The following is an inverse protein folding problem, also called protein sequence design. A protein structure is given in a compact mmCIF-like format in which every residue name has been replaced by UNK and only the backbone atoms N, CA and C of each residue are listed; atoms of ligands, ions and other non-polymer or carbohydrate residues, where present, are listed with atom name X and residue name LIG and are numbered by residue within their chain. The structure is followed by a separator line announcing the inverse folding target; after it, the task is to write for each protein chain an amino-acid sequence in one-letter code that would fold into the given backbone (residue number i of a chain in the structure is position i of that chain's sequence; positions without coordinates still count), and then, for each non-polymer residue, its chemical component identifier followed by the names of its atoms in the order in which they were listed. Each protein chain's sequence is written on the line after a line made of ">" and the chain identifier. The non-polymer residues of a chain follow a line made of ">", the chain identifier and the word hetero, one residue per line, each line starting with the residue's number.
data_IF_410640226945
#
_entry.id   IF_410640226945
#
_cell.length_a   1.000
_cell.length_b   1.000
_cell.length_c   1.000
_cell.angle_alpha   90.00
_cell.angle_beta   90.00
_cell.angle_gamma   90.00
#
_symmetry.space_group_name_H-M   'P 1'
#
loop_
_entity.id
_entity.type
_entity.pdbx_description
1 polymer ?
#
# COMPACT_ATOMS: atom_id res chain seq x y z
N UNK A 1 46.45 -34.06 27.78
CA UNK A 1 44.57 -33.67 28.32
C UNK A 1 44.36 -32.37 27.99
N UNK A 2 45.73 -31.53 27.72
CA UNK A 2 45.04 -29.67 27.56
C UNK A 2 45.22 -29.46 26.47
N UNK A 3 45.25 -29.98 25.29
CA UNK A 3 44.76 -29.48 23.73
C UNK A 3 43.33 -29.63 23.44
N UNK A 4 42.42 -30.34 24.06
CA UNK A 4 40.89 -30.44 23.72
C UNK A 4 40.26 -29.45 24.80
N UNK A 5 40.69 -28.22 25.84
CA UNK A 5 39.83 -27.49 26.36
C UNK A 5 40.20 -26.40 25.67
N UNK A 6 41.03 -26.08 24.67
CA UNK A 6 41.09 -24.68 24.09
C UNK A 6 40.36 -24.45 22.76
N UNK A 7 40.33 -25.25 21.92
CA UNK A 7 39.27 -25.83 20.98
C UNK A 7 37.76 -25.61 21.38
N UNK A 8 37.21 -25.70 22.03
CA UNK A 8 36.58 -25.63 22.86
C UNK A 8 35.65 -23.75 23.30
N UNK A 9 36.52 -23.20 24.06
CA UNK A 9 36.54 -21.88 24.07
C UNK A 9 36.48 -20.76 23.08
N UNK A 10 37.26 -21.17 21.81
CA UNK A 10 37.59 -21.01 20.71
C UNK A 10 36.06 -20.58 20.09
N UNK A 11 35.18 -21.47 19.81
CA UNK A 11 33.72 -21.76 19.56
C UNK A 11 32.96 -21.30 20.01
N UNK A 12 32.99 -20.98 21.77
CA UNK A 12 31.96 -20.32 22.00
C UNK A 12 32.22 -18.57 21.74
N UNK A 13 33.35 -18.25 21.95
CA UNK A 13 33.80 -17.05 21.58
C UNK A 13 33.89 -16.32 20.16
N UNK A 14 33.29 -17.27 19.34
CA UNK A 14 33.17 -17.24 17.69
C UNK A 14 31.46 -16.73 17.30
N UNK A 15 31.05 -17.71 18.51
CA UNK A 15 29.08 -17.52 18.28
C UNK A 15 28.80 -16.10 18.73
N UNK A 16 29.60 -16.21 19.91
CA UNK A 16 29.31 -14.31 20.53
C UNK A 16 29.61 -13.21 19.61
N UNK A 17 30.07 -13.45 18.70
CA UNK A 17 30.43 -12.46 17.60
C UNK A 17 30.09 -12.33 16.67
N UNK A 18 28.84 -12.67 16.57
CA UNK A 18 27.86 -12.90 15.48
C UNK A 18 26.20 -12.55 16.04
N UNK A 19 26.49 -11.30 17.35
CA UNK A 19 25.34 -10.30 17.47
C UNK A 19 25.53 -9.18 16.83
N UNK A 20 24.68 -9.47 15.52
CA UNK A 20 24.64 -8.46 14.56
C UNK A 20 24.09 -7.35 15.88
N UNK A 21 24.87 -6.34 15.90
CA UNK A 21 24.37 -5.20 17.05
C UNK A 21 23.49 -4.45 15.50
N UNK A 22 21.84 -4.99 15.79
CA UNK A 22 20.88 -4.05 15.12
C UNK A 22 21.37 -2.73 16.13
N UNK A 23 21.11 -1.77 15.53
CA UNK A 23 21.19 -0.70 15.99
C UNK A 23 19.57 -0.53 15.70
N UNK A 24 19.18 -0.43 16.98
CA UNK A 24 17.59 0.22 17.21
C UNK A 24 17.38 1.24 15.91
N UNK A 25 16.71 1.71 14.94
CA UNK A 25 16.29 2.59 14.14
C UNK A 25 15.61 3.68 15.22
N UNK A 26 16.07 4.86 15.54
CA UNK A 26 15.50 6.09 16.32
C UNK A 26 14.70 7.20 15.73
N UNK A 27 13.31 6.31 16.44
CA UNK A 27 12.39 7.63 15.50
C UNK A 27 12.50 8.85 16.30
N UNK A 28 11.86 9.73 15.87
CA UNK A 28 11.96 11.00 16.12
C UNK A 28 10.83 11.82 15.76
N UNK A 29 9.69 12.21 16.49
CA UNK A 29 9.04 13.65 15.69
C UNK A 29 9.62 14.53 15.87
N UNK A 30 9.73 15.48 14.62
CA UNK A 30 10.30 16.49 13.57
C UNK A 30 8.83 17.27 13.49
N UNK A 31 7.81 17.32 12.96
CA UNK A 31 6.86 18.23 13.09
C UNK A 31 5.32 17.26 13.49
N UNK A 32 4.16 18.31 13.84
CA UNK A 32 2.95 17.58 14.16
C UNK A 32 1.90 18.85 14.10
N UNK A 33 1.28 18.68 12.73
CA UNK A 33 0.01 19.41 12.48
C UNK A 33 -1.18 18.87 12.74
N UNK A 34 -2.15 19.57 13.40
CA UNK A 34 -3.68 19.36 13.23
C UNK A 34 -4.82 20.02 13.15
N UNK A 35 -5.24 19.73 11.64
CA UNK A 35 -5.93 20.50 11.14
C UNK A 35 -8.27 19.83 11.73
N UNK A 36 -8.96 20.78 11.43
CA UNK A 36 -10.22 20.58 11.60
C UNK A 36 -10.42 20.29 9.68
N UNK A 37 -10.92 18.45 9.39
CA UNK A 37 -10.79 18.14 7.86
C UNK A 37 -12.57 18.30 7.50
N UNK A 38 -13.44 18.10 8.57
CA UNK A 38 -14.85 18.20 8.29
C UNK A 38 -15.60 18.35 9.52
N UNK A 39 -16.30 19.20 9.90
CA UNK A 39 -17.40 19.26 10.61
C UNK A 39 -17.00 19.38 12.44
N UNK A 40 -16.69 17.76 13.13
CA UNK A 40 -16.40 17.73 14.10
C UNK A 40 -15.33 16.41 13.93
N UNK A 41 -14.56 16.15 12.92
CA UNK A 41 -13.35 15.28 12.46
C UNK A 41 -12.57 15.95 12.66
N UNK A 42 -10.93 16.14 13.41
CA UNK A 42 -10.38 16.24 12.98
C UNK A 42 -8.74 15.34 12.95
N UNK A 43 -7.64 15.83 12.03
CA UNK A 43 -6.78 14.97 11.23
C UNK A 43 -5.85 16.04 11.98
N UNK A 44 -4.44 14.72 12.59
CA UNK A 44 -3.29 15.26 13.17
C UNK A 44 -2.19 14.06 12.04
N UNK A 45 -1.30 14.82 11.39
CA UNK A 45 -0.08 14.74 10.79
C UNK A 45 0.71 14.62 11.36
N UNK A 46 1.83 13.58 11.75
CA UNK A 46 2.90 13.58 12.92
C UNK A 46 3.86 13.21 11.46
N UNK A 47 5.19 14.12 11.18
CA UNK A 47 5.95 13.79 10.47
C UNK A 47 7.17 13.46 11.80
N UNK A 48 8.07 11.63 11.11
CA UNK A 48 8.42 11.13 12.23
C UNK A 48 9.55 10.81 11.06
N UNK A 49 11.01 11.33 11.67
CA UNK A 49 12.60 11.39 11.43
C UNK A 49 12.98 10.05 12.23
N UNK A 50 13.68 9.32 10.82
CA UNK A 50 14.05 8.13 11.29
C UNK A 50 15.75 7.55 11.17
N UNK A 51 16.40 8.15 12.29
CA UNK A 51 18.02 7.88 12.22
C UNK A 51 18.54 9.13 12.10
N UNK A 52 19.43 9.56 11.15
CA UNK A 52 19.68 10.68 10.75
C UNK A 52 19.91 10.90 9.24
N UNK A 53 19.61 10.37 8.76
CA UNK A 53 19.57 10.67 7.05
C UNK A 53 17.75 11.51 6.85
N UNK A 54 17.82 13.25 6.40
CA UNK A 54 17.00 13.99 6.41
C UNK A 54 16.00 13.29 5.47
N UNK A 55 16.20 12.74 4.44
CA UNK A 55 15.08 11.85 3.75
C UNK A 55 14.57 10.98 4.63
N UNK A 56 14.78 10.13 5.42
CA UNK A 56 14.00 8.86 5.87
C UNK A 56 13.10 9.93 7.12
N UNK A 57 12.26 10.21 6.36
CA UNK A 57 10.56 10.39 6.99
C UNK A 57 9.65 10.12 6.64
N UNK A 58 8.96 9.99 7.25
CA UNK A 58 7.47 9.37 6.84
C UNK A 58 6.38 10.02 7.65
N UNK A 59 5.29 10.34 7.05
CA UNK A 59 4.06 10.38 7.72
C UNK A 59 3.13 9.99 8.62
N UNK A 60 2.62 9.71 9.65
CA UNK A 60 1.50 9.39 10.42
C UNK A 60 0.41 10.36 10.42
N UNK A 61 -0.50 10.17 9.98
CA UNK A 61 -2.00 10.79 10.03
C UNK A 61 -2.80 9.76 11.32
N UNK A 62 -3.93 10.58 11.73
CA UNK A 62 -4.80 9.77 12.77
C UNK A 62 -5.99 11.36 12.39
N UNK A 63 -7.06 10.75 12.27
CA UNK A 63 -8.37 11.04 12.19
C UNK A 63 -8.84 10.13 13.07
N UNK A 64 -9.76 11.21 14.18
CA UNK A 64 -10.51 11.17 15.16
C UNK A 64 -12.04 11.89 15.06
N UNK A 65 -12.93 11.86 15.53
CA UNK A 65 -14.01 12.76 15.81
C UNK A 65 -14.27 12.85 17.33
N UNK A 66 -14.35 14.19 17.44
CA UNK A 66 -14.34 14.95 18.89
C UNK A 66 -16.09 15.30 18.80
N UNK A 67 -16.52 14.54 19.51
CA UNK A 67 -17.75 14.99 20.07
C UNK A 67 -17.95 13.92 21.26
N UNK A 68 -18.90 14.83 22.03
CA UNK A 68 -18.83 14.43 23.61
C UNK A 68 -19.72 13.53 23.41
N UNK A 69 -19.12 12.11 24.48
CA UNK A 69 -20.30 11.12 24.35
C UNK A 69 -20.38 10.06 23.27
N UNK A 70 -19.02 9.98 22.36
CA UNK A 70 -18.75 9.75 21.04
C UNK A 70 -18.22 8.19 21.78
N UNK A 71 -18.52 6.91 21.34
CA UNK A 71 -18.10 5.60 22.03
C UNK A 71 -17.07 5.70 21.03
N UNK A 72 -16.01 4.76 21.52
CA UNK A 72 -14.64 4.59 20.48
C UNK A 72 -15.21 3.10 19.93
N UNK A 73 -15.03 2.74 18.59
CA UNK A 73 -15.24 1.27 18.40
C UNK A 73 -14.13 0.33 17.56
N UNK A 74 -12.85 1.15 17.69
CA UNK A 74 -11.82 0.35 17.47
C UNK A 74 -10.93 1.35 16.53
N UNK A 75 -9.57 0.15 16.67
CA UNK A 75 -8.45 1.02 15.73
C UNK A 75 -8.69 0.41 14.55
N UNK A 76 -8.54 1.45 13.17
CA UNK A 76 -8.28 0.89 11.77
C UNK A 76 -6.71 1.95 11.71
N UNK A 77 -6.16 1.23 10.77
CA UNK A 77 -4.70 1.67 10.65
C UNK A 77 -4.05 1.23 8.68
N UNK A 78 -4.72 1.77 8.20
CA UNK A 78 -4.22 1.95 6.85
C UNK A 78 -3.24 2.59 6.00
N UNK A 79 -2.88 1.36 5.25
CA UNK A 79 -1.45 1.44 4.50
C UNK A 79 -1.83 1.71 3.19
N UNK A 80 -1.27 2.65 2.68
CA UNK A 80 -1.46 3.14 1.15
C UNK A 80 -1.09 2.55 -0.08
N UNK A 81 -1.93 2.79 -0.88
CA UNK A 81 -1.02 1.85 -2.48
C UNK A 81 0.25 2.63 -2.72
N UNK A 82 0.34 1.74 -3.37
CA UNK A 82 1.88 2.20 -4.45
C UNK A 82 1.71 3.08 -4.95
N UNK A 83 2.88 4.45 -5.17
CA UNK A 83 2.63 5.71 -5.42
C UNK A 83 1.48 6.62 -4.85
N UNK A 84 1.58 6.54 -3.55
CA UNK A 84 0.24 7.22 -2.77
C UNK A 84 0.74 6.94 -1.42
N UNK A 85 -0.12 8.00 -0.46
CA UNK A 85 0.04 7.95 0.67
C UNK A 85 -1.15 7.93 1.58
N UNK A 86 -1.65 8.22 2.76
CA UNK A 86 -3.09 8.13 3.25
C UNK A 86 -4.26 9.17 2.64
N UNK A 87 -3.67 10.41 2.39
CA UNK A 87 -4.90 10.76 1.01
C UNK A 87 -5.40 10.22 0.46
N UNK A 88 -4.94 9.07 0.08
CA UNK A 88 -6.00 8.33 -0.94
C UNK A 88 -7.09 7.91 -0.48
N UNK A 89 -7.30 7.33 0.80
CA UNK A 89 -8.18 7.96 1.01
C UNK A 89 -9.44 8.38 1.85
N UNK A 90 -8.95 9.47 1.87
CA UNK A 90 -9.43 10.66 2.47
C UNK A 90 -9.96 11.55 0.86
N UNK A 91 -10.06 10.88 -0.09
CA UNK A 91 -10.70 11.19 -1.54
C UNK A 91 -11.97 10.86 -1.20
N UNK A 92 -12.90 11.93 -1.22
CA UNK A 92 -14.38 11.53 -1.62
C UNK A 92 -15.47 11.66 -2.55
N UNK A 93 -16.44 11.11 -2.64
CA UNK A 93 -17.29 12.09 -3.69
C UNK A 93 -17.66 13.08 -4.17
N UNK A 94 -17.24 14.10 -4.90
CA UNK A 94 -17.71 14.75 -5.36
C UNK A 94 -16.83 15.94 -4.06
N UNK A 95 -15.39 15.64 -3.86
CA UNK A 95 -14.41 16.04 -2.31
C UNK A 95 -15.49 16.38 -1.44
N UNK A 96 -16.49 15.71 -1.14
CA UNK A 96 -16.68 15.46 0.39
C UNK A 96 -15.97 14.56 0.96
N UNK A 97 -15.73 15.09 2.04
CA UNK A 97 -14.97 14.30 2.66
C UNK A 97 -15.28 12.61 3.63
N UNK A 98 -16.84 13.29 4.08
CA UNK A 98 -17.43 12.45 4.85
C UNK A 98 -18.16 11.17 4.12
N UNK A 99 -18.11 11.01 2.50
CA UNK A 99 -17.82 10.18 1.73
C UNK A 99 -16.52 9.17 0.93
N UNK A 100 -15.21 10.04 1.80
CA UNK A 100 -14.01 9.44 1.98
C UNK A 100 -14.31 8.10 2.77
N UNK A 101 -13.04 7.58 2.62
CA UNK A 101 -13.29 5.95 3.33
C UNK A 101 -12.89 6.25 4.84
N UNK A 102 -12.03 7.01 4.85
CA UNK A 102 -11.62 7.88 5.96
C UNK A 102 -12.54 8.30 7.21
N UNK A 103 -13.45 9.25 6.32
CA UNK A 103 -14.51 10.05 6.85
C UNK A 103 -15.34 9.31 7.59
N UNK A 104 -15.70 7.84 6.40
CA UNK A 104 -16.96 7.12 6.97
C UNK A 104 -16.99 6.39 7.76
N UNK A 105 -15.19 6.04 8.38
CA UNK A 105 -15.35 5.05 9.47
C UNK A 105 -15.26 6.17 10.59
N UNK A 106 -14.39 7.70 10.47
CA UNK A 106 -14.36 8.53 11.69
C UNK A 106 -15.31 8.74 11.89
N UNK A 107 -16.51 9.16 11.15
CA UNK A 107 -18.15 9.18 11.70
C UNK A 107 -18.54 8.89 12.11
N UNK A 108 -18.14 7.03 12.31
CA UNK A 108 -18.54 5.91 13.25
C UNK A 108 -17.90 5.96 14.42
N UNK A 109 -16.88 6.29 14.47
CA UNK A 109 -16.19 6.45 15.85
C UNK A 109 -15.51 5.81 15.70
N UNK A 110 -14.85 4.94 14.39
CA UNK A 110 -13.19 4.59 14.11
C UNK A 110 -12.60 5.85 14.86
N UNK A 111 -10.97 5.10 15.30
CA UNK A 111 -10.05 5.93 15.64
C UNK A 111 -8.91 5.55 14.31
N UNK A 112 -9.05 6.00 12.85
CA UNK A 112 -8.56 5.92 11.89
C UNK A 112 -6.71 6.64 11.37
N UNK A 113 -6.01 5.68 11.56
CA UNK A 113 -4.38 5.68 11.91
C UNK A 113 -4.34 5.67 10.17
N UNK A 114 -3.09 6.33 9.61
CA UNK A 114 -2.62 5.82 8.32
C UNK A 114 -1.08 6.30 7.72
N UNK A 115 -0.59 5.05 7.25
CA UNK A 115 1.02 5.60 6.93
C UNK A 115 0.87 6.49 5.79
N UNK A 116 2.06 7.46 5.58
CA UNK A 116 2.41 7.35 3.99
C UNK A 116 3.91 7.47 4.19
N UNK A 117 3.94 7.08 2.88
CA UNK A 117 5.72 6.15 3.07
C UNK A 117 6.99 7.26 2.91
N UNK A 118 8.31 6.98 2.70
CA UNK A 118 8.99 8.00 2.92
C UNK A 118 9.60 8.85 1.87
N UNK A 119 8.50 8.44 0.69
CA UNK A 119 8.59 9.61 -0.60
C UNK A 119 7.85 10.44 -0.96
N UNK A 120 6.70 10.98 0.11
CA UNK A 120 5.69 11.37 0.09
C UNK A 120 6.10 12.99 0.38
N UNK A 121 7.75 13.05 0.44
CA UNK A 121 8.30 14.15 0.91
C UNK A 121 9.05 14.53 0.03
N UNK A 122 9.33 13.59 -0.97
CA UNK A 122 9.98 14.41 -2.72
C UNK A 122 9.21 15.00 -3.93
N UNK A 123 9.64 15.82 -4.34
CA UNK A 123 9.19 16.74 -5.29
C UNK A 123 9.97 16.37 -6.56
N UNK A 124 8.56 16.16 -7.87
CA UNK A 124 9.19 16.13 -9.18
C UNK A 124 10.33 16.44 -9.56
N UNK A 125 11.23 15.92 -10.15
CA UNK A 125 12.57 16.16 -10.51
C UNK A 125 13.82 16.32 -9.68
N UNK A 126 13.40 16.33 -8.10
CA UNK A 126 14.00 16.82 -6.97
C UNK A 126 15.60 15.80 -7.01
N UNK A 127 15.34 14.64 -7.24
CA UNK A 127 16.30 13.49 -7.53
C UNK A 127 16.91 13.60 -8.86
N UNK A 128 16.24 13.82 -9.87
CA UNK A 128 16.91 13.76 -11.02
C UNK A 128 17.79 14.97 -11.14
N UNK A 129 17.32 16.22 -10.45
CA UNK A 129 18.41 17.36 -10.71
C UNK A 129 19.40 17.49 -9.74
N UNK A 130 19.52 16.16 -8.89
CA UNK A 130 20.62 16.78 -8.02
C UNK A 130 20.26 17.13 -6.88
N UNK A 131 19.28 18.04 -6.63
CA UNK A 131 19.02 18.88 -5.69
C UNK A 131 18.52 17.89 -4.13
N UNK A 132 18.76 17.03 -4.71
CA UNK A 132 18.13 15.57 -3.66
C UNK A 132 18.91 14.30 -3.54
N UNK A 133 20.10 14.35 -2.62
CA UNK A 133 20.54 12.85 -2.71
C UNK A 133 19.82 12.05 -1.95
N UNK A 134 19.36 11.06 -3.58
CA UNK A 134 18.05 9.84 -3.47
C UNK A 134 18.21 8.60 -2.92
N UNK A 135 19.92 8.49 -2.74
CA UNK A 135 20.35 6.81 -2.74
C UNK A 135 19.81 6.75 -1.79
N UNK A 136 19.74 7.30 -0.25
CA UNK A 136 18.67 6.43 0.57
C UNK A 136 17.58 5.57 0.13
N UNK A 137 16.72 5.76 -1.19
CA UNK A 137 15.62 5.01 -1.55
C UNK A 137 16.02 3.93 -2.09
N UNK A 138 17.69 3.28 -2.33
CA UNK A 138 17.91 1.87 -2.38
C UNK A 138 17.58 0.92 -1.17
N UNK A 139 17.20 1.82 -0.20
CA UNK A 139 16.70 0.81 0.97
C UNK A 139 15.50 0.65 1.44
N UNK A 140 14.30 1.58 0.93
CA UNK A 140 12.97 1.70 0.95
C UNK A 140 12.27 0.59 0.12
N UNK A 141 12.30 -0.76 0.45
CA UNK A 141 11.61 -1.31 0.81
C UNK A 141 10.67 -2.03 1.87
N UNK A 142 10.14 -3.13 1.46
CA UNK A 142 8.89 -3.76 2.69
C UNK A 142 9.59 -3.86 4.00
N UNK A 143 10.72 -3.87 4.45
CA UNK A 143 11.62 -3.60 5.42
C UNK A 143 11.37 -2.72 6.54
N UNK A 144 11.06 -1.77 5.37
CA UNK A 144 11.54 -0.47 5.58
C UNK A 144 9.86 -0.20 6.39
N UNK A 145 8.94 -0.53 5.44
CA UNK A 145 7.36 -0.58 5.59
C UNK A 145 7.24 -0.90 6.71
N UNK A 146 7.70 -1.95 6.95
CA UNK A 146 7.45 -2.81 8.15
C UNK A 146 8.14 -2.43 9.64
N UNK A 147 9.21 -1.40 9.50
CA UNK A 147 9.97 -0.55 10.44
C UNK A 147 8.89 0.03 10.81
N UNK A 148 7.94 1.18 9.58
CA UNK A 148 7.84 2.39 9.95
C UNK A 148 5.99 2.24 10.36
N UNK A 149 5.48 1.12 10.54
CA UNK A 149 4.33 0.37 10.37
C UNK A 149 4.48 0.26 12.05
N UNK A 150 5.64 -0.53 12.63
CA UNK A 150 5.72 -1.03 13.80
C UNK A 150 6.11 -0.18 14.73
N UNK A 151 6.18 1.09 14.48
CA UNK A 151 6.47 2.19 14.95
C UNK A 151 5.10 3.01 14.98
N UNK A 152 4.08 3.26 13.95
CA UNK A 152 2.78 3.31 14.45
C UNK A 152 1.89 2.53 15.30
N UNK A 153 2.28 1.66 15.02
CA UNK A 153 1.50 0.29 15.95
C UNK A 153 1.65 0.95 17.73
N UNK A 154 3.36 0.89 17.82
CA UNK A 154 3.43 1.80 19.27
C UNK A 154 3.01 3.23 19.51
N UNK A 155 2.73 4.03 18.66
CA UNK A 155 1.71 5.60 18.52
C UNK A 155 0.49 4.85 18.96
N UNK A 156 -0.52 3.94 18.42
CA UNK A 156 -1.41 3.33 18.69
C UNK A 156 -1.45 2.73 20.04
N UNK A 157 -0.74 1.99 20.32
CA UNK A 157 -0.56 1.31 21.95
C UNK A 157 -0.78 2.19 22.67
N UNK A 158 0.15 3.82 22.63
CA UNK A 158 -0.02 4.72 23.20
C UNK A 158 -1.14 5.54 23.64
N UNK A 159 -1.85 5.35 22.29
CA UNK A 159 -3.05 5.98 22.98
C UNK A 159 -4.20 5.17 23.09
N UNK A 160 -4.40 4.19 22.83
CA UNK A 160 -5.06 3.27 23.27
C UNK A 160 -4.77 2.25 23.53
N UNK A 161 -4.49 1.98 24.88
CA UNK A 161 -3.59 0.44 25.77
C UNK A 161 -4.26 -0.55 25.72
N UNK A 162 -3.60 -1.22 25.40
CA UNK A 162 -4.24 -2.95 24.95
C UNK A 162 -5.01 -3.12 23.71
N UNK A 163 -5.35 -2.19 23.08
CA UNK A 163 -5.87 -2.15 22.10
C UNK A 163 -5.09 -2.89 20.49
N UNK A 164 -5.32 -3.99 20.06
CA UNK A 164 -5.00 -3.89 18.35
C UNK A 164 -5.80 -3.93 17.87
N UNK A 165 -4.79 -3.08 16.87
CA UNK A 165 -5.99 -2.24 15.55
C UNK A 165 -6.34 -3.51 14.37
N UNK A 166 -7.10 -2.54 13.34
CA UNK A 166 -7.49 -3.53 12.52
C UNK A 166 -6.46 -3.16 11.26
N UNK A 167 -5.28 -3.63 10.90
CA UNK A 167 -4.55 -3.12 9.63
C UNK A 167 -5.40 -3.54 8.27
N UNK A 168 -5.36 -2.60 7.32
CA UNK A 168 -5.62 -3.13 6.19
C UNK A 168 -5.19 -2.10 4.89
N UNK A 169 -5.35 -1.88 3.55
CA UNK A 169 -5.27 -1.21 2.74
C UNK A 169 -5.82 -1.63 1.19
N UNK A 170 -5.38 -0.93 -0.11
CA UNK A 170 -5.84 -1.19 -1.38
C UNK A 170 -4.87 -1.51 -1.79
N UNK A 171 -3.53 -2.41 -2.69
CA UNK A 171 -2.89 -2.60 -3.55
C UNK A 171 -1.76 -3.09 -2.80
N UNK A 172 -0.46 -2.55 -2.94
CA UNK A 172 0.57 -2.40 -1.89
C UNK A 172 0.12 -2.02 -0.70
N UNK A 173 -1.11 -1.48 0.04
CA UNK A 173 -1.20 -1.54 1.10
C UNK A 173 -1.85 -2.88 1.61
N UNK A 174 -2.55 -3.47 1.02
CA UNK A 174 -3.23 -4.42 1.29
C UNK A 174 -1.88 -5.46 0.91
N UNK A 175 -0.90 -5.92 0.34
CA UNK A 175 0.52 -6.36 0.38
C UNK A 175 1.15 -6.56 1.11
N UNK A 176 1.47 -5.15 1.47
CA UNK A 176 1.85 -4.61 3.14
C UNK A 176 1.03 -5.12 4.23
N UNK A 177 -0.34 -5.44 4.33
CA UNK A 177 -0.73 -5.75 5.48
C UNK A 177 -0.58 -7.17 5.58
N UNK A 178 -0.17 -8.16 4.58
CA UNK A 178 -0.01 -9.11 4.44
C UNK A 178 1.65 -9.31 5.46
N UNK A 179 2.59 -8.82 4.92
CA UNK A 179 3.32 -8.41 5.27
C UNK A 179 3.73 -8.31 6.52
N UNK A 180 2.81 -7.53 7.11
CA UNK A 180 2.24 -6.86 8.50
C UNK A 180 1.93 -8.12 9.52
N UNK A 181 0.96 -8.47 9.12
CA UNK A 181 0.65 -9.67 9.68
C UNK A 181 0.99 -10.42 9.72
N UNK A 182 2.39 -11.21 8.87
CA UNK A 182 3.27 -12.30 8.86
C UNK A 182 4.25 -12.19 10.04
N UNK A 183 4.79 -10.66 9.99
CA UNK A 183 5.82 -10.26 10.89
C UNK A 183 5.79 -10.23 12.37
N UNK A 184 4.07 -9.70 12.90
CA UNK A 184 3.83 -9.30 13.74
C UNK A 184 2.68 -9.79 13.87
N UNK A 185 1.93 -11.34 14.43
CA UNK A 185 0.95 -11.62 14.13
C UNK A 185 -0.23 -11.23 15.15
N UNK A 186 0.22 -11.23 16.31
CA UNK A 186 -0.46 -11.03 17.84
C UNK A 186 -0.24 -9.41 18.08
N UNK A 187 0.09 -8.53 17.33
CA UNK A 187 -0.38 -7.07 17.28
C UNK A 187 -1.06 -6.80 16.57
N UNK A 188 -2.12 -7.59 15.78
CA UNK A 188 -3.56 -6.95 14.91
C UNK A 188 -4.97 -8.10 15.42
N UNK A 189 -5.75 -7.39 15.35
CA UNK A 189 -7.32 -7.62 15.72
C UNK A 189 -7.76 -8.37 14.52
N UNK A 190 -6.88 -8.36 13.24
CA UNK A 190 -7.82 -8.34 12.03
C UNK A 190 -6.87 -7.88 11.00
N UNK A 191 -7.51 -7.83 9.94
CA UNK A 191 -6.86 -7.38 8.22
C UNK A 191 -8.21 -7.42 7.45
N UNK A 192 -7.94 -5.84 6.83
CA UNK A 192 -8.49 -6.20 5.57
C UNK A 192 -7.59 -5.65 4.43
N UNK A 193 -7.82 -6.68 3.80
CA UNK A 193 -6.85 -7.02 2.37
C UNK A 193 -7.82 -6.90 0.82
N UNK A 194 -7.37 -5.21 0.34
CA UNK A 194 -8.07 -5.03 -0.65
C UNK A 194 -7.39 -5.22 -2.09
N UNK A 195 -7.13 -6.52 -2.96
CA UNK A 195 -6.62 -6.04 -4.23
C UNK A 195 -5.25 -5.80 -4.30
N UNK A 196 -4.72 -7.12 -3.07
CA UNK A 196 -2.92 -7.15 -3.11
C UNK A 196 -2.32 -8.33 -2.00
N UNK A 197 -1.66 -9.25 -2.70
CA UNK A 197 -0.77 -10.08 -1.97
C UNK A 197 0.57 -9.95 -2.32
N UNK A 198 1.55 -11.02 -1.35
CA UNK A 198 2.60 -11.52 -1.65
C UNK A 198 2.48 -12.90 -1.96
N UNK A 199 1.94 -13.79 -2.40
CA UNK A 199 1.88 -15.04 -2.68
C UNK A 199 0.99 -15.30 -3.87
N UNK A 200 1.32 -16.34 -4.64
CA UNK A 200 0.83 -17.01 -5.84
C UNK A 200 1.20 -18.43 -5.98
N UNK A 201 0.24 -19.58 -6.54
CA UNK A 201 0.41 -20.85 -6.55
C UNK A 201 0.88 -20.92 -8.46
N UNK A 202 0.09 -19.90 -8.93
CA UNK A 202 0.44 -19.73 -10.57
C UNK A 202 1.81 -19.66 -10.96
N UNK A 203 2.19 -21.29 -11.78
CA UNK A 203 3.69 -21.11 -12.15
C UNK A 203 3.77 -20.13 -13.31
N UNK A 204 2.90 -19.72 -14.03
CA UNK A 204 3.18 -18.91 -15.30
C UNK A 204 3.27 -16.96 -14.68
N UNK A 205 3.28 -16.71 -13.38
CA UNK A 205 3.02 -15.56 -13.16
C UNK A 205 3.79 -15.66 -11.97
N UNK A 206 4.60 -16.62 -11.15
CA UNK A 206 6.02 -16.92 -10.84
C UNK A 206 6.48 -16.37 -11.81
N UNK A 207 6.91 -17.13 -13.08
CA UNK A 207 7.95 -17.22 -13.90
C UNK A 207 7.90 -15.48 -14.23
N UNK A 208 6.76 -15.03 -14.63
CA UNK A 208 6.43 -13.59 -14.95
C UNK A 208 7.20 -12.37 -13.84
N UNK A 209 6.97 -12.83 -12.73
CA UNK A 209 7.70 -12.06 -11.39
C UNK A 209 9.16 -12.66 -11.52
N UNK A 210 9.70 -13.68 -11.34
CA UNK A 210 11.33 -13.46 -11.40
C UNK A 210 11.66 -13.18 -12.22
N UNK A 211 11.08 -12.53 -13.63
CA UNK A 211 11.75 -12.05 -14.88
C UNK A 211 11.75 -10.54 -13.73
N UNK A 212 10.61 -9.50 -13.61
CA UNK A 212 10.43 -8.66 -12.74
C UNK A 212 11.78 -8.33 -11.76
N UNK A 213 11.74 -9.73 -11.00
CA UNK A 213 12.64 -9.47 -9.37
C UNK A 213 14.22 -9.26 -10.05
N UNK A 214 14.59 -10.14 -11.38
CA UNK A 214 15.74 -10.14 -11.42
C UNK A 214 15.53 -8.60 -12.15
N UNK A 215 14.98 -8.19 -12.96
CA UNK A 215 15.27 -6.81 -13.60
C UNK A 215 15.19 -6.05 -12.30
N UNK A 216 14.88 -5.86 -11.45
CA UNK A 216 15.08 -4.85 -10.26
C UNK A 216 16.03 -5.26 -9.72
N UNK A 217 16.53 -6.18 -9.34
CA UNK A 217 17.91 -6.30 -8.46
C UNK A 217 18.78 -5.87 -9.80
N UNK A 218 19.03 -6.02 -10.77
CA UNK A 218 19.73 -5.28 -11.59
C UNK A 218 19.71 -3.98 -12.15
N UNK A 219 18.41 -3.03 -11.69
CA UNK A 219 18.05 -1.88 -11.28
C UNK A 219 18.62 -0.98 -10.46
N UNK A 220 18.71 -1.77 -9.12
CA UNK A 220 19.80 -1.33 -7.43
C UNK A 220 21.06 -1.60 -7.85
N UNK A 221 21.80 -2.33 -8.22
CA UNK A 221 22.89 -3.34 -8.25
C UNK A 221 23.99 -1.86 -9.85
N UNK A 222 22.96 -0.97 -10.31
CA UNK A 222 23.30 -0.14 -11.51
C UNK A 222 22.41 1.02 -10.72
N UNK A 223 22.26 0.79 -9.57
CA UNK A 223 22.28 2.42 -8.87
C UNK A 223 21.19 3.38 -9.36
N UNK A 224 19.96 2.64 -9.60
CA UNK A 224 18.43 3.27 -10.26
C UNK A 224 17.55 2.88 -8.94
N UNK A 225 17.71 3.47 -7.96
CA UNK A 225 17.38 3.32 -6.83
C UNK A 225 15.16 3.56 -6.63
N UNK A 226 14.94 4.69 -7.78
CA UNK A 226 13.35 4.70 -7.87
C UNK A 226 13.08 5.26 -9.21
N UNK A 227 11.97 5.38 -9.75
CA UNK A 227 11.17 5.72 -11.02
C UNK A 227 10.49 7.11 -10.39
N UNK A 228 10.94 8.17 -10.82
CA UNK A 228 10.15 9.40 -10.53
C UNK A 228 9.83 10.20 -12.12
N UNK A 229 9.10 9.10 -13.27
CA UNK A 229 9.01 9.81 -14.46
C UNK A 229 7.51 9.45 -14.70
N UNK A 230 7.18 8.09 -14.67
CA UNK A 230 5.78 7.55 -14.74
C UNK A 230 4.26 8.25 -14.26
N UNK A 231 5.04 8.42 -12.53
CA UNK A 231 4.10 8.99 -12.00
C UNK A 231 3.70 10.79 -12.42
N UNK A 232 4.85 11.50 -12.80
CA UNK A 232 4.36 12.80 -12.71
C UNK A 232 3.36 13.04 -14.70
N UNK A 233 3.80 12.38 -15.26
CA UNK A 233 3.39 11.82 -16.59
C UNK A 233 1.84 11.41 -16.33
N UNK A 234 1.31 10.53 -15.52
CA UNK A 234 0.00 10.24 -15.35
C UNK A 234 -1.01 11.23 -14.75
N UNK A 235 -0.57 11.72 -13.65
CA UNK A 235 -0.89 12.91 -13.09
C UNK A 235 -1.34 13.84 -14.36
N UNK A 236 -0.48 14.22 -15.00
CA UNK A 236 -0.17 15.21 -16.02
C UNK A 236 -1.39 14.79 -16.74
N UNK A 237 -1.58 13.18 -17.66
CA UNK A 237 -2.76 12.93 -18.25
C UNK A 237 -3.67 13.11 -17.98
N UNK A 238 -4.29 12.81 -16.60
CA UNK A 238 -5.25 12.45 -15.71
C UNK A 238 -6.06 13.81 -16.27
N UNK A 239 -5.02 14.85 -15.48
CA UNK A 239 -5.59 16.59 -15.25
C UNK A 239 -6.10 16.51 -17.08
N UNK A 240 -5.48 16.49 -17.98
CA UNK A 240 -5.70 16.44 -19.20
C UNK A 240 -7.02 16.04 -19.89
N UNK A 241 -7.05 15.09 -19.56
CA UNK A 241 -8.36 13.66 -19.32
C UNK A 241 -9.79 14.50 -18.91
N UNK A 242 -9.49 15.04 -17.84
CA UNK A 242 -10.47 15.42 -17.14
C UNK A 242 -10.68 17.13 -18.01
N UNK A 243 -9.99 17.75 -18.43
CA UNK A 243 -9.81 19.34 -18.80
C UNK A 243 -9.82 19.33 -20.18
N UNK A 244 -9.40 18.60 -20.56
CA UNK A 244 -9.39 18.64 -22.25
C UNK A 244 -9.89 17.35 -23.18
N UNK A 245 -10.65 16.19 -22.73
CA UNK A 245 -11.14 15.15 -23.02
C UNK A 245 -10.75 15.17 -24.44
N UNK A 246 -10.65 15.89 -25.78
CA UNK A 246 -10.80 15.85 -27.00
C UNK A 246 -9.67 16.01 -27.49
N UNK A 247 -8.92 16.71 -27.09
CA UNK A 247 -7.21 17.31 -27.05
C UNK A 247 -6.62 16.28 -27.57
N UNK A 248 -5.73 16.54 -28.80
CA UNK A 248 -4.79 15.73 -28.90
C UNK A 248 -3.64 15.08 -27.05
N UNK A 249 -3.42 14.21 -27.65
CA UNK A 249 -2.01 13.62 -26.30
C UNK A 249 -1.00 14.58 -26.89
N UNK A 250 -0.05 15.10 -25.45
CA UNK A 250 0.50 16.21 -26.19
C UNK A 250 2.32 15.08 -25.55
N UNK A 251 1.71 14.13 -25.05
CA UNK A 251 3.12 13.35 -24.68
C UNK A 251 3.66 12.24 -25.72
N UNK A 252 5.23 12.62 -25.87
CA UNK A 252 5.71 11.72 -26.78
C UNK A 252 5.91 10.67 -26.22
N UNK A 253 6.52 9.14 -26.61
CA UNK A 253 6.32 8.18 -25.93
C UNK A 253 5.30 6.80 -24.81
N UNK A 254 4.29 8.25 -24.96
CA UNK A 254 2.60 7.29 -24.99
C UNK A 254 2.71 6.01 -25.87
N UNK A 255 1.86 5.43 -25.22
CA UNK A 255 1.74 3.93 -26.44
C UNK A 255 1.00 4.15 -27.82
N UNK A 256 1.43 3.94 -28.75
CA UNK A 256 0.89 4.50 -30.09
C UNK A 256 -0.70 4.17 -30.43
N UNK A 257 -1.33 4.79 -30.28
CA UNK A 257 -2.73 4.72 -30.13
C UNK A 257 -3.69 5.17 -29.68
N UNK A 258 -3.19 6.66 -28.85
CA UNK A 258 -3.81 7.72 -28.14
C UNK A 258 -4.05 8.74 -28.97
N UNK A 259 -5.03 8.68 -29.46
CA UNK A 259 -5.75 10.17 -30.49
C UNK A 259 -6.14 11.31 -29.31
N UNK A 260 -7.00 11.34 -28.44
CA UNK A 260 -6.88 11.94 -27.51
C UNK A 260 -6.76 11.94 -26.22
N UNK A 261 -6.90 12.79 -25.29
CA UNK A 261 -6.43 12.59 -23.99
C UNK A 261 -7.76 11.49 -22.96
N UNK A 262 -8.78 10.91 -23.35
CA UNK A 262 -9.56 10.06 -23.05
C UNK A 262 -9.68 8.78 -23.29
N UNK A 263 -8.60 8.58 -24.32
CA UNK A 263 -8.06 7.05 -24.81
C UNK A 263 -7.26 6.85 -23.41
N UNK A 264 -6.39 7.50 -22.75
CA UNK A 264 -5.92 6.64 -21.52
C UNK A 264 -7.27 5.93 -20.70
N UNK A 265 -8.57 6.67 -20.96
CA UNK A 265 -9.45 5.21 -20.18
C UNK A 265 -9.11 3.87 -20.44
N UNK A 266 -9.28 4.43 -22.20
CA UNK A 266 -8.68 2.64 -22.55
C UNK A 266 -7.58 1.87 -22.19
N UNK A 267 -6.38 2.90 -22.30
CA UNK A 267 -5.04 2.02 -21.26
C UNK A 267 -5.12 1.54 -19.73
N UNK A 268 -5.82 2.25 -19.41
CA UNK A 268 -6.56 2.14 -17.63
C UNK A 268 -7.54 0.58 -17.64
N UNK A 269 -8.09 0.92 -18.76
CA UNK A 269 -9.19 -0.33 -18.65
C UNK A 269 -8.68 -1.78 -19.75
N UNK A 270 -7.77 -1.62 -20.63
CA UNK A 270 -6.85 -2.51 -21.38
C UNK A 270 -6.14 -3.09 -20.65
N UNK A 271 -5.89 -4.81 -20.16
CA UNK A 271 -4.86 -5.34 -20.11
C UNK A 271 -3.74 -4.45 -20.46
N UNK A 272 -2.86 -4.32 -19.71
CA UNK A 272 -1.42 -3.19 -20.40
C UNK A 272 -0.74 -4.61 -20.82
N UNK A 273 -0.37 -4.31 -22.21
CA UNK A 273 1.02 -5.28 -23.10
C UNK A 273 2.58 -4.53 -22.21
N UNK A 274 2.39 -4.30 -20.86
CA UNK A 274 3.52 -3.62 -20.36
C UNK A 274 4.45 -4.73 -19.45
N UNK A 275 5.49 -4.78 -19.54
CA UNK A 275 6.01 -5.76 -18.24
C UNK A 275 5.63 -5.45 -17.07
N UNK A 276 4.50 -4.15 -16.57
CA UNK A 276 4.36 -4.13 -15.22
C UNK A 276 3.01 -5.04 -15.24
N UNK A 277 2.36 -5.25 -15.69
CA UNK A 277 0.66 -6.15 -15.09
C UNK A 277 0.93 -7.91 -16.36
N UNK A 278 1.52 -8.33 -15.27
CA UNK A 278 1.99 -10.12 -16.01
C UNK A 278 1.12 -10.35 -16.65
N UNK A 279 -0.53 -10.67 -15.86
CA UNK A 279 -1.55 -11.41 -16.71
C UNK A 279 -2.16 -11.05 -17.55
N UNK A 280 -2.87 -12.13 -18.15
CA UNK A 280 -3.87 -12.35 -19.41
C UNK A 280 -4.99 -11.99 -18.12
N UNK A 281 -6.02 -10.78 -19.07
CA UNK A 281 -7.19 -10.71 -18.30
C UNK A 281 -6.90 -9.81 -17.31
N UNK A 282 -5.81 -9.22 -16.73
CA UNK A 282 -5.64 -7.87 -15.94
C UNK A 282 -6.21 -6.78 -16.01
N UNK A 283 -7.07 -6.01 -15.50
CA UNK A 283 -7.61 -5.00 -15.77
C UNK A 283 -7.23 -4.05 -14.33
N UNK A 284 -6.45 -2.69 -14.49
CA UNK A 284 -6.64 -1.63 -13.79
C UNK A 284 -7.71 -1.36 -13.31
N UNK A 285 -8.50 -0.72 -14.39
CA UNK A 285 -10.11 -1.25 -14.13
C UNK A 285 -10.75 -1.16 -15.04
N UNK A 286 -11.94 -2.05 -14.83
CA UNK A 286 -13.04 -2.97 -15.69
C UNK A 286 -13.41 -1.82 -16.60
N UNK A 287 -13.77 -1.84 -18.05
CA UNK A 287 -14.13 -0.97 -18.89
C UNK A 287 -13.90 -1.48 -20.59
N UNK A 288 -14.15 -0.55 -21.17
CA UNK A 288 -14.06 -0.77 -22.79
C UNK A 288 -13.19 -0.39 -23.69
N UNK A 289 -12.49 -0.39 -24.03
CA UNK A 289 -11.44 0.14 -24.97
C UNK A 289 -12.73 1.18 -25.90
N UNK A 290 -13.28 0.39 -26.38
CA UNK A 290 -14.15 0.28 -27.75
C UNK A 290 -15.32 1.67 -27.18
N UNK A 291 -15.51 1.93 -26.11
CA UNK A 291 -16.81 2.93 -25.82
C UNK A 291 -15.93 3.95 -24.79
N UNK A 292 -14.72 4.20 -24.95
CA UNK A 292 -13.66 4.95 -23.90
C UNK A 292 -14.58 4.91 -22.41
N UNK A 293 -14.95 3.88 -21.97
CA UNK A 293 -15.57 4.14 -20.49
C UNK A 293 -14.98 3.31 -19.16
N UNK A 294 -15.49 3.54 -17.96
CA UNK A 294 -15.42 2.30 -16.93
C UNK A 294 -16.39 1.48 -17.12
N UNK A 295 -16.32 0.58 -17.04
CA UNK A 295 -17.64 -0.11 -16.02
C UNK A 295 -18.40 0.28 -14.82
N UNK A 296 -17.38 0.00 -13.82
CA UNK A 296 -17.63 0.60 -12.54
C UNK A 296 -17.74 1.48 -11.99
N UNK A 297 -16.04 2.04 -12.01
CA UNK A 297 -15.71 3.05 -11.44
C UNK A 297 -15.82 4.59 -12.25
N UNK A 298 -16.28 5.45 -10.53
CA UNK A 298 -16.46 6.88 -11.09
C UNK A 298 -15.48 7.76 -11.56
N UNK A 299 -15.28 7.97 -12.83
CA UNK A 299 -14.50 8.88 -13.61
C UNK A 299 -14.09 10.23 -12.85
N UNK A 300 -14.22 10.39 -11.94
CA UNK A 300 -14.00 11.96 -11.36
C UNK A 300 -13.28 11.27 -10.15
N UNK A 301 -13.85 10.30 -9.38
CA UNK A 301 -13.18 10.04 -8.31
C UNK A 301 -11.63 9.04 -8.48
N UNK A 302 -11.65 8.56 -10.02
CA UNK A 302 -10.33 8.33 -10.32
C UNK A 302 -9.59 9.58 -10.69
N UNK A 303 -9.87 10.56 -11.55
CA UNK A 303 -9.25 11.56 -11.55
C UNK A 303 -8.75 12.20 -10.09
N UNK A 304 -9.69 12.36 -8.82
CA UNK A 304 -8.94 13.01 -7.45
C UNK A 304 -8.28 12.19 -7.22
N UNK A 305 -8.15 10.93 -7.07
CA UNK A 305 -7.15 9.56 -6.69
C UNK A 305 -5.93 10.08 -7.06
N UNK A 306 -5.73 10.01 -8.51
CA UNK A 306 -4.63 10.11 -9.24
C UNK A 306 -3.94 11.64 -8.87
N UNK A 307 -4.49 12.58 -8.91
CA UNK A 307 -4.38 14.27 -8.20
C UNK A 307 -3.26 13.80 -7.08
N UNK A 308 -3.86 13.09 -6.35
CA UNK A 308 -3.22 12.78 -5.35
C UNK A 308 -1.76 12.06 -4.72
N UNK A 309 -1.36 11.14 -6.23
CA UNK A 309 -0.30 10.30 -5.95
C UNK A 309 0.99 11.25 -5.63
N UNK A 310 1.99 10.23 -5.35
CA UNK A 310 3.32 10.88 -5.28
C UNK A 310 4.52 10.44 -6.79
N UNK A 311 5.12 11.67 -6.42
CA UNK A 311 5.87 11.66 -7.86
C UNK A 311 6.97 10.62 -7.84
N UNK A 312 7.34 9.72 -6.85
CA UNK A 312 8.20 8.93 -6.78
C UNK A 312 7.96 7.69 -6.21
N UNK A 313 8.43 6.15 -6.75
CA UNK A 313 8.22 5.12 -6.48
C UNK A 313 9.53 4.28 -6.19
N UNK A 314 9.51 3.73 -4.68
CA UNK A 314 11.44 3.14 -4.61
C UNK A 314 11.24 1.62 -5.45
N UNK A 315 12.10 1.71 -6.31
CA UNK A 315 12.60 0.59 -6.85
C UNK A 315 12.92 -1.05 -5.86
N UNK A 316 13.18 -0.34 -4.64
CA UNK A 316 13.70 -1.96 -3.55
C UNK A 316 11.99 -2.20 -3.49
N UNK A 317 10.94 -1.34 -3.33
CA UNK A 317 9.43 -1.84 -2.30
C UNK A 317 8.89 -2.98 -4.14
N UNK A 318 9.09 -2.00 -5.17
CA UNK A 318 8.38 -2.73 -6.40
C UNK A 318 9.21 -4.37 -6.47
N UNK A 319 10.63 -4.43 -6.50
CA UNK A 319 11.56 -5.38 -6.07
C UNK A 319 11.11 -6.41 -5.10
N UNK A 320 10.79 -5.98 -3.76
CA UNK A 320 10.11 -6.74 -3.06
C UNK A 320 8.79 -7.76 -3.01
N UNK A 321 8.05 -7.30 -3.59
CA UNK A 321 6.89 -7.63 -3.80
C UNK A 321 6.94 -8.43 -5.42
N UNK A 322 7.75 -8.41 -6.19
CA UNK A 322 8.17 -9.00 -7.35
C UNK A 322 9.03 -10.61 -7.05
N UNK A 323 9.84 -9.98 -6.15
CA UNK A 323 10.25 -11.13 -5.97
C UNK A 323 9.75 -11.97 -4.75
N UNK A 324 8.11 -11.54 -3.84
CA UNK A 324 7.71 -12.49 -3.28
C UNK A 324 6.85 -13.49 -3.84
N UNK A 325 6.15 -12.47 -5.34
CA UNK A 325 5.38 -12.95 -5.98
C UNK A 325 6.10 -14.04 -7.14
N UNK A 326 7.16 -14.08 -7.24
CA UNK A 326 8.34 -15.53 -7.55
C UNK A 326 8.20 -16.18 -6.72
N UNK A 327 8.15 -16.19 -5.05
CA UNK A 327 8.62 -17.46 -4.68
C UNK A 327 9.27 -17.32 -3.46
N UNK A 328 9.88 -16.29 -3.20
CA UNK A 328 10.39 -15.70 -2.30
C UNK A 328 9.44 -15.50 -0.97
N UNK A 329 10.09 -15.81 0.64
CA UNK A 329 9.04 -16.16 1.33
C UNK A 329 9.53 -15.53 2.47
N UNK A 330 9.94 -14.48 2.63
CA UNK A 330 10.30 -13.79 3.54
C UNK A 330 9.00 -13.06 4.50
N UNK A 331 8.28 -12.57 3.07
CA UNK A 331 7.11 -11.35 3.67
C UNK A 331 5.47 -12.39 4.03
N UNK A 332 5.84 -14.17 3.68
CA UNK A 332 4.92 -15.03 3.75
C UNK A 332 4.88 -16.30 4.61
N UNK A 333 6.12 -16.76 5.28
CA UNK A 333 6.82 -18.26 5.39
C UNK A 333 5.96 -18.37 7.02
N UNK A 334 5.20 -17.25 7.61
CA UNK A 334 4.91 -17.35 8.93
C UNK A 334 2.94 -16.77 9.18
N UNK A 335 2.51 -16.69 7.87
CA UNK A 335 1.09 -16.40 7.81
C UNK A 335 0.02 -17.59 8.46
N UNK A 336 0.51 -18.36 8.75
CA UNK A 336 -0.56 -19.67 9.43
C UNK A 336 -0.08 -19.03 10.98
N UNK A 337 0.42 -18.28 11.57
CA UNK A 337 0.46 -18.14 12.93
C UNK A 337 -0.36 -16.60 13.52
N UNK A 338 -1.03 -16.23 12.51
CA UNK A 338 -2.08 -15.02 12.36
C UNK A 338 -3.30 -15.78 12.56
N UNK A 339 -3.96 -15.43 13.92
CA UNK A 339 -5.38 -16.06 14.02
C UNK A 339 -6.28 -15.29 14.36
N UNK A 340 -6.27 -13.97 13.57
CA UNK A 340 -7.10 -12.78 13.66
C UNK A 340 -7.97 -12.78 12.43
N UNK A 341 -9.74 -12.73 12.57
CA UNK A 341 -10.04 -12.37 11.08
C UNK A 341 -9.61 -11.84 10.00
N UNK A 342 -9.56 -12.06 8.76
CA UNK A 342 -9.68 -11.54 7.90
C UNK A 342 -10.25 -11.10 6.76
N UNK A 343 -10.52 -9.94 6.31
CA UNK A 343 -11.91 -9.52 4.66
C UNK A 343 -10.76 -9.36 3.80
N UNK A 344 -11.20 -10.24 2.71
CA UNK A 344 -10.52 -10.05 1.66
C UNK A 344 -11.29 -9.31 0.25
N UNK A 345 -11.10 -8.68 -0.23
CA UNK A 345 -11.69 -7.75 -1.32
C UNK A 345 -11.30 -8.30 -2.73
N UNK A 346 -11.64 -8.52 -3.18
CA UNK A 346 -10.63 -9.44 -4.43
C UNK A 346 -11.61 -9.47 -6.06
N UNK A 347 -11.06 -8.44 -6.77
CA UNK A 347 -11.37 -8.50 -8.08
C UNK A 347 -10.99 -9.74 -9.04
N UNK A 348 -11.40 -10.26 -9.71
CA UNK A 348 -11.16 -11.64 -10.68
C UNK A 348 -10.30 -10.91 -11.81
N UNK A 349 -10.67 -9.61 -12.18
CA UNK A 349 -9.14 -8.98 -13.28
C UNK A 349 -8.54 -8.21 -12.44
N UNK A 350 -8.35 -8.43 -11.38
CA UNK A 350 -7.33 -7.86 -10.47
C UNK A 350 -6.63 -8.66 -10.06
N UNK A 351 -5.79 -8.73 -8.13
CA UNK A 351 -5.24 -9.61 -7.83
C UNK A 351 -5.70 -10.63 -6.54
N UNK A 352 -7.18 -11.09 -7.34
CA UNK A 352 -8.57 -11.47 -6.52
C UNK A 352 -7.72 -13.18 -6.51
N UNK A 353 -7.16 -13.94 -8.23
CA UNK A 353 -6.96 -15.17 -8.07
C UNK A 353 -5.75 -15.45 -7.07
N UNK A 354 -5.06 -15.15 -6.99
CA UNK A 354 -3.65 -14.95 -5.62
C UNK A 354 -4.21 -14.40 -3.99
N UNK A 355 -5.08 -13.42 -3.84
CA UNK A 355 -5.82 -13.30 -2.73
C UNK A 355 -6.02 -14.53 -2.58
N UNK A 356 -6.64 -15.32 -3.33
CA UNK A 356 -7.12 -17.09 -3.29
C UNK A 356 -6.00 -17.64 -2.67
N UNK A 357 -4.81 -17.96 -3.20
CA UNK A 357 -3.67 -18.33 -3.28
C UNK A 357 -3.46 -17.95 -1.66
N UNK A 358 -2.62 -16.91 -1.48
CA UNK A 358 -2.77 -16.17 0.04
C UNK A 358 -3.74 -16.98 1.26
N UNK A 359 -5.00 -16.94 0.73
CA UNK A 359 -5.79 -17.61 1.84
C UNK A 359 -5.59 -19.11 1.71
N UNK A 360 -4.47 -19.93 1.57
CA UNK A 360 -4.24 -21.23 1.98
C UNK A 360 -3.54 -20.90 2.81
N UNK A 361 -2.99 -20.16 2.77
CA UNK A 361 -1.42 -19.53 3.99
C UNK A 361 -2.31 -18.93 5.27
N UNK A 362 -3.52 -19.25 5.38
CA UNK A 362 -4.26 -18.31 6.61
C UNK A 362 -4.25 -19.17 7.34
N UNK A 363 -3.99 -20.66 7.39
CA UNK A 363 -4.98 -22.05 8.30
C UNK A 363 -5.63 -21.64 9.44
N UNK A 364 -4.87 -20.49 10.14
CA UNK A 364 -5.44 -20.63 11.36
C UNK A 364 -6.25 -19.37 11.58
N UNK A 365 -6.48 -18.16 10.72
CA UNK A 365 -7.31 -17.12 10.20
C UNK A 365 -8.56 -17.62 10.04
N UNK A 366 -9.87 -16.80 10.41
CA UNK A 366 -11.21 -16.78 10.09
C UNK A 366 -11.34 -15.96 8.75
N UNK A 367 -11.44 -16.38 7.54
CA UNK A 367 -11.18 -15.30 6.15
C UNK A 367 -12.75 -15.70 5.70
N UNK A 368 -13.21 -14.08 5.41
CA UNK A 368 -14.23 -14.25 4.70
C UNK A 368 -13.82 -13.49 3.42
N UNK A 369 -14.20 -13.80 2.34
CA UNK A 369 -14.07 -13.21 0.60
C UNK A 369 -15.18 -12.58 0.07
N UNK A 370 -14.62 -11.12 -0.25
CA UNK A 370 -15.82 -10.89 -0.89
C UNK A 370 -15.16 -11.11 -2.49
N UNK A 371 -15.48 -11.74 -3.15
CA UNK A 371 -15.28 -11.94 -4.73
C UNK A 371 -15.95 -11.53 -5.63
N UNK A 372 -15.43 -10.66 -7.13
CA UNK A 372 -16.44 -9.98 -7.57
C UNK A 372 -15.52 -10.56 -8.90
N UNK A 373 -15.95 -10.90 -9.76
CA UNK A 373 -15.05 -11.67 -11.17
C UNK A 373 -14.32 -10.55 -12.07
N UNK A 374 -15.19 -9.95 -12.11
CA UNK A 374 -15.28 -9.03 -12.78
C UNK A 374 -14.86 -7.72 -12.95
N UNK A 375 -14.66 -7.35 -11.94
CA UNK A 375 -13.66 -6.10 -11.38
C UNK A 375 -11.93 -6.06 -11.56
N UNK A 376 -11.75 -4.85 -11.96
CA UNK A 376 -10.29 -4.93 -11.82
C UNK A 376 -9.41 -4.67 -10.63
N UNK A 377 -8.45 -4.12 -10.48
CA UNK A 377 -7.51 -4.37 -9.68
C UNK A 377 -8.26 -2.58 -8.46
N UNK A 378 -8.35 -1.71 -9.00
CA UNK A 378 -9.07 -0.68 -8.68
C UNK A 378 -10.70 -0.30 -8.23
N UNK A 379 -11.34 -1.35 -9.01
CA UNK A 379 -12.94 -1.04 -9.29
C UNK A 379 -13.18 -1.00 -7.89
N UNK A 380 -12.76 -1.75 -6.83
CA UNK A 380 -13.21 -2.04 -5.68
C UNK A 380 -13.83 -0.39 -4.86
N UNK A 381 -12.51 0.05 -4.61
CA UNK A 381 -12.38 1.37 -4.17
C UNK A 381 -13.04 2.88 -4.59
N UNK A 382 -12.67 2.66 -6.29
CA UNK A 382 -13.79 3.55 -7.28
C UNK A 382 -14.37 3.45 -7.86
N UNK A 383 -15.29 2.12 -7.54
CA UNK A 383 -16.86 2.13 -8.16
C UNK A 383 -17.57 3.45 -7.35
N UNK A 384 -18.86 3.51 -8.63
CA UNK A 384 -20.11 4.34 -8.52
C UNK A 384 -20.41 3.92 -6.65
N UNK A 385 -20.57 2.69 -6.24
CA UNK A 385 -20.84 2.03 -5.04
C UNK A 385 -20.01 1.68 -4.15
N UNK A 386 -18.85 2.47 -4.69
CA UNK A 386 -17.51 2.01 -3.20
C UNK A 386 -18.18 1.51 -1.97
N UNK A 387 -19.46 2.66 -1.62
CA UNK A 387 -20.22 2.82 -0.03
C UNK A 387 -21.00 1.91 0.34
N UNK A 388 -21.64 1.13 -0.64
CA UNK A 388 -21.75 -0.28 -0.15
C UNK A 388 -21.69 -1.59 -0.71
N UNK A 389 -20.29 -1.88 -1.34
CA UNK A 389 -19.79 -2.56 -1.57
C UNK A 389 -18.39 -2.25 -1.06
N UNK A 390 -17.63 -1.77 -0.08
CA UNK A 390 -16.36 -1.50 0.70
C UNK A 390 -16.87 -1.02 1.94
N UNK A 391 -17.13 0.24 2.29
CA UNK A 391 -17.09 0.41 3.53
C UNK A 391 -18.21 -0.08 4.20
N UNK A 392 -19.52 -0.15 3.70
CA UNK A 392 -20.11 -0.89 4.51
C UNK A 392 -20.19 -2.82 5.17
N UNK A 393 -19.77 -3.36 4.08
CA UNK A 393 -18.86 -4.43 4.27
C UNK A 393 -17.96 -4.33 5.24
N UNK A 394 -16.88 -3.93 5.32
CA UNK A 394 -15.61 -3.72 6.06
C UNK A 394 -16.49 -3.41 7.74
N UNK A 395 -17.46 -2.15 7.39
CA UNK A 395 -17.77 -1.98 8.75
C UNK A 395 -19.03 -2.88 9.26
N UNK A 396 -19.82 -4.08 8.63
CA UNK A 396 -20.61 -5.04 9.32
C UNK A 396 -19.62 -6.49 9.72
N UNK A 397 -18.13 -6.64 8.96
CA UNK A 397 -17.53 -7.39 9.10
C UNK A 397 -16.61 -7.16 10.51
N UNK A 398 -16.06 -6.19 10.29
CA UNK A 398 -15.66 -5.42 11.51
C UNK A 398 -16.16 -5.79 13.03
N UNK A 399 -17.89 -5.30 13.16
CA UNK A 399 -18.50 -5.10 14.09
C UNK A 399 -19.26 -6.71 14.78
N UNK A 400 -19.03 -7.53 13.32
CA UNK A 400 -19.41 -9.08 13.24
C UNK A 400 -18.01 -10.08 14.23
N UNK A 401 -17.02 -9.70 13.57
CA UNK A 401 -15.67 -10.55 13.48
C UNK A 401 -14.70 -9.82 14.58
N UNK A 402 -15.08 -8.27 14.51
CA UNK A 402 -13.81 -7.97 15.79
C UNK A 402 -14.11 -7.73 17.15
N UNK A 403 -14.88 -7.26 17.32
CA UNK A 403 -15.84 -6.49 17.98
C UNK A 403 -16.82 -7.84 18.95
#
# INVERSE_FOLDING_TARGET
>A
MIIKLTLRAFFLLALLSCARLTFAQTYQIVGTETSTVANDLTKTVTTVQVGTNPLDRFLVSRVTKHAPGHAHRGTLLLLPPLGSGFQNYEVGDGGDYDKSFVGFFARRGFDVWGYSQRVQGLTAGSCESGAVDCSAMANWGMQTILGDVAYIRQQIESAHPGERPVVGGLSLGSIASVAVINAHPQDYAGAVLIEGTLYTTNAEERAINAGFCSFFDNQLANGVYYDGQNTPGFKLLSYLAETAPNAPTPLPGFPAGFTNHRAWVAALTAPPVTPTTPRPGYAFLAGSVAEDKFTYADEALVHANIAVFVDYVATRTVRDVSCSLAGERTYTDNLQSFDGPVLMLAGGRGFGPEMLDTKELLTNASVTVDYKADYGHVDHVFSTKHMQEVEHPILAWFMREVN
#
